data_IF_081767393756
#
_entry.id   IF_081767393756
#
_cell.length_a   1.000
_cell.length_b   1.000
_cell.length_c   1.000
_cell.angle_alpha   90.00
_cell.angle_beta   90.00
_cell.angle_gamma   90.00
#
_symmetry.space_group_name_H-M   'P 1'
#
loop_
_entity.id
_entity.type
_entity.pdbx_description
1 polymer ?
#
# COMPACT_ATOMS: atom_id res chain seq x y z
N UNK A 1 -6.34 -54.78 2.73
CA UNK A 1 -7.73 -54.44 1.96
C UNK A 1 -8.01 -53.45 0.88
N UNK A 2 -7.84 -54.07 -0.61
CA UNK A 2 -8.36 -53.34 -1.87
C UNK A 2 -8.01 -51.59 -1.63
N UNK A 3 -7.35 -51.49 -2.90
CA UNK A 3 -6.93 -51.48 -4.34
C UNK A 3 -8.55 -51.03 -4.26
N UNK A 4 -9.21 -50.17 -4.90
CA UNK A 4 -9.92 -49.71 -6.19
C UNK A 4 -10.59 -48.16 -5.71
N UNK A 5 -10.15 -47.26 -6.82
CA UNK A 5 -10.98 -46.21 -7.31
C UNK A 5 -9.51 -45.51 -8.43
N UNK A 6 -8.89 -45.64 -8.65
CA UNK A 6 -8.46 -45.18 -10.07
C UNK A 6 -8.78 -45.71 -11.12
N UNK A 7 -9.42 -45.36 -12.29
CA UNK A 7 -10.37 -45.72 -13.26
C UNK A 7 -11.92 -45.59 -12.37
N UNK A 8 -12.60 -44.19 -12.74
CA UNK A 8 -13.03 -43.83 -14.46
C UNK A 8 -12.92 -42.50 -14.08
N UNK A 9 -11.81 -41.34 -14.37
CA UNK A 9 -12.04 -40.53 -15.03
C UNK A 9 -12.22 -40.39 -16.27
N UNK A 10 -13.32 -41.35 -16.74
CA UNK A 10 -13.67 -40.69 -18.30
C UNK A 10 -13.67 -39.53 -18.58
N UNK A 11 -12.73 -39.35 -19.82
CA UNK A 11 -12.70 -37.89 -20.53
C UNK A 11 -13.85 -37.23 -20.86
N UNK A 12 -14.28 -36.67 -20.22
CA UNK A 12 -15.54 -35.78 -20.27
C UNK A 12 -14.39 -33.98 -20.04
N UNK A 13 -14.28 -34.47 -21.48
CA UNK A 13 -13.49 -32.84 -22.10
C UNK A 13 -14.66 -32.18 -21.67
N UNK A 14 -14.91 -31.14 -20.75
CA UNK A 14 -15.45 -30.14 -20.80
C UNK A 14 -15.40 -29.55 -21.78
N UNK A 15 -16.46 -29.48 -22.82
CA UNK A 15 -16.36 -28.84 -23.87
C UNK A 15 -16.67 -27.01 -23.59
N UNK A 16 -15.54 -26.53 -22.71
CA UNK A 16 -15.39 -25.16 -22.99
C UNK A 16 -15.35 -24.65 -24.10
N UNK A 17 -16.69 -23.89 -24.32
CA UNK A 17 -16.51 -23.79 -25.82
C UNK A 17 -18.42 -22.84 -25.66
N UNK A 18 -18.40 -21.45 -26.91
CA UNK A 18 -19.76 -21.31 -26.64
C UNK A 18 -20.81 -22.35 -27.57
N UNK A 19 -21.59 -23.00 -27.15
CA UNK A 19 -21.99 -24.22 -27.82
C UNK A 19 -23.50 -23.82 -28.05
N UNK A 20 -23.86 -24.06 -29.36
CA UNK A 20 -25.15 -23.78 -30.17
C UNK A 20 -26.20 -24.99 -29.54
N UNK A 21 -26.91 -24.72 -28.58
CA UNK A 21 -27.91 -26.28 -28.20
C UNK A 21 -28.77 -26.08 -29.02
N UNK A 22 -28.98 -25.73 -29.76
CA UNK A 22 -29.73 -26.56 -30.81
C UNK A 22 -28.57 -27.19 -32.24
N UNK A 23 -27.83 -26.99 -32.89
CA UNK A 23 -26.38 -27.43 -33.83
C UNK A 23 -25.71 -28.56 -33.23
N UNK A 24 -25.75 -28.24 -31.60
CA UNK A 24 -24.63 -28.80 -31.41
C UNK A 24 -23.28 -28.46 -31.40
N UNK A 25 -22.95 -27.44 -32.27
CA UNK A 25 -21.76 -26.94 -32.57
C UNK A 25 -21.01 -25.97 -31.93
N UNK A 26 -19.78 -26.17 -31.52
CA UNK A 26 -18.99 -25.35 -30.56
C UNK A 26 -18.34 -24.06 -31.34
N UNK A 27 -18.61 -22.83 -30.72
CA UNK A 27 -18.43 -21.67 -31.17
C UNK A 27 -17.60 -21.14 -30.45
N UNK A 28 -16.61 -20.04 -31.14
CA UNK A 28 -15.02 -19.67 -30.55
C UNK A 28 -15.17 -18.39 -29.73
N UNK A 29 -16.39 -17.66 -29.50
CA UNK A 29 -17.21 -16.93 -28.81
C UNK A 29 -18.28 -16.74 -28.31
N UNK A 30 -18.72 -15.72 -27.28
CA UNK A 30 -19.77 -15.39 -26.69
C UNK A 30 -20.63 -14.68 -27.78
N UNK A 31 -20.38 -13.58 -28.61
CA UNK A 31 -21.03 -12.97 -29.82
C UNK A 31 -20.95 -14.19 -31.17
N UNK A 32 -20.10 -14.72 -31.14
CA UNK A 32 -20.41 -15.86 -32.58
C UNK A 32 -21.41 -16.34 -32.11
N UNK A 33 -21.79 -17.09 -31.17
CA UNK A 33 -23.12 -17.71 -30.62
C UNK A 33 -24.26 -17.03 -31.08
N UNK A 34 -24.47 -15.96 -30.16
CA UNK A 34 -25.29 -15.12 -30.36
C UNK A 34 -25.73 -14.50 -31.99
N UNK A 35 -25.04 -14.26 -32.50
CA UNK A 35 -25.02 -14.05 -34.09
C UNK A 35 -25.32 -15.53 -34.60
N UNK A 36 -24.83 -16.50 -34.62
CA UNK A 36 -25.48 -17.98 -34.85
C UNK A 36 -26.59 -17.99 -34.53
N UNK A 37 -27.15 -17.98 -33.48
CA UNK A 37 -28.62 -18.39 -32.75
C UNK A 37 -29.62 -17.05 -33.99
N UNK A 38 -29.13 -15.55 -33.68
CA UNK A 38 -30.06 -14.64 -34.23
C UNK A 38 -30.43 -15.01 -35.64
N UNK A 39 -29.11 -15.84 -36.31
CA UNK A 39 -29.48 -16.01 -37.89
C UNK A 39 -30.30 -17.43 -38.38
N UNK A 40 -29.60 -18.63 -37.43
CA UNK A 40 -29.87 -19.93 -37.67
C UNK A 40 -31.34 -20.21 -37.03
N UNK A 41 -31.47 -19.41 -35.24
CA UNK A 41 -32.79 -20.12 -35.26
C UNK A 41 -33.43 -18.79 -34.55
N UNK A 42 -33.50 -18.02 -34.52
CA UNK A 42 -33.92 -16.80 -34.65
C UNK A 42 -35.09 -16.87 -36.19
N UNK A 43 -36.22 -17.27 -35.85
CA UNK A 43 -37.23 -16.96 -37.14
C UNK A 43 -37.54 -16.39 -37.22
N UNK A 44 -38.05 -15.19 -37.79
CA UNK A 44 -39.06 -13.86 -37.80
C UNK A 44 -40.27 -13.07 -37.31
N UNK A 45 -41.08 -14.77 -37.04
CA UNK A 45 -41.85 -15.07 -36.28
C UNK A 45 -42.68 -14.80 -35.00
N UNK A 46 -41.28 -15.06 -34.47
CA UNK A 46 -41.16 -14.61 -32.58
C UNK A 46 -41.26 -13.43 -32.12
N UNK A 47 -41.41 -12.64 -32.88
CA UNK A 47 -41.29 -10.73 -32.60
C UNK A 47 -43.17 -10.58 -31.70
N UNK A 48 -44.26 -11.25 -32.49
CA UNK A 48 -45.46 -10.94 -31.61
C UNK A 48 -46.60 -12.22 -31.48
N UNK A 49 -46.11 -13.41 -31.14
CA UNK A 49 -47.18 -13.83 -30.03
C UNK A 49 -47.07 -14.10 -28.65
N UNK A 50 -47.47 -13.77 -27.52
CA UNK A 50 -47.31 -13.87 -26.44
C UNK A 50 -46.76 -15.53 -26.80
N UNK A 51 -45.90 -15.82 -25.98
CA UNK A 51 -45.57 -17.25 -25.63
C UNK A 51 -46.65 -17.96 -24.94
N UNK A 52 -47.11 -18.77 -25.38
CA UNK A 52 -48.41 -19.37 -25.27
C UNK A 52 -47.47 -20.88 -24.63
N UNK A 53 -47.03 -20.74 -23.87
CA UNK A 53 -46.54 -22.16 -23.17
C UNK A 53 -47.28 -23.09 -23.03
N UNK A 54 -46.92 -24.19 -23.86
CA UNK A 54 -47.14 -25.53 -23.78
C UNK A 54 -47.85 -26.39 -22.85
N UNK A 55 -49.31 -26.43 -22.65
CA UNK A 55 -49.85 -26.99 -21.76
C UNK A 55 -48.60 -27.83 -20.70
N UNK A 56 -48.33 -27.55 -19.58
CA UNK A 56 -47.33 -28.15 -18.39
C UNK A 56 -48.27 -29.34 -18.34
N UNK A 57 -47.69 -30.46 -18.82
CA UNK A 57 -48.12 -31.77 -18.35
C UNK A 57 -47.41 -31.58 -16.71
N UNK A 58 -48.46 -31.52 -15.83
CA UNK A 58 -47.80 -31.50 -14.30
C UNK A 58 -47.45 -32.29 -14.09
N UNK A 59 -46.25 -32.28 -14.72
CA UNK A 59 -45.11 -33.40 -13.95
C UNK A 59 -44.45 -32.93 -12.73
N UNK A 60 -44.75 -33.47 -11.18
CA UNK A 60 -44.46 -32.57 -10.47
C UNK A 60 -42.61 -32.47 -10.52
N UNK A 61 -41.93 -32.89 -10.79
CA UNK A 61 -39.92 -32.56 -11.04
C UNK A 61 -40.14 -31.59 -11.94
N UNK A 62 -41.10 -31.16 -12.47
CA UNK A 62 -40.34 -29.79 -13.49
C UNK A 62 -40.74 -28.57 -12.73
N UNK A 63 -41.79 -28.18 -12.06
CA UNK A 63 -42.36 -27.69 -11.01
C UNK A 63 -41.44 -27.35 -9.66
N UNK A 64 -40.77 -28.62 -9.40
CA UNK A 64 -39.71 -28.08 -8.07
C UNK A 64 -38.73 -27.60 -8.36
N UNK A 65 -37.59 -27.99 -9.66
CA UNK A 65 -36.58 -27.28 -10.76
C UNK A 65 -36.74 -26.35 -10.80
N UNK A 66 -38.35 -25.64 -11.24
CA UNK A 66 -38.44 -23.98 -11.16
C UNK A 66 -38.23 -23.31 -10.18
N UNK A 67 -38.84 -24.04 -9.23
CA UNK A 67 -38.68 -23.25 -7.82
C UNK A 67 -37.04 -23.34 -7.15
N UNK A 68 -36.67 -24.84 -7.17
CA UNK A 68 -34.96 -24.85 -7.04
C UNK A 68 -34.73 -23.57 -7.57
N UNK A 69 -34.68 -23.31 -9.01
CA UNK A 69 -33.73 -22.12 -9.53
C UNK A 69 -33.98 -20.87 -9.33
N UNK A 70 -35.35 -20.37 -8.65
CA UNK A 70 -36.29 -19.40 -8.88
C UNK A 70 -35.43 -18.84 -7.20
N UNK A 71 -35.27 -20.35 -6.20
CA UNK A 71 -34.45 -19.92 -4.88
C UNK A 71 -33.04 -19.38 -4.64
N UNK A 72 -32.47 -20.09 -5.74
CA UNK A 72 -30.74 -20.15 -6.19
C UNK A 72 -30.52 -18.70 -6.67
N UNK A 73 -31.57 -18.31 -7.70
CA UNK A 73 -31.32 -16.95 -8.27
C UNK A 73 -31.87 -15.99 -7.41
N UNK A 74 -32.69 -15.82 -6.41
CA UNK A 74 -32.74 -14.69 -5.19
C UNK A 74 -31.72 -15.28 -3.78
N UNK A 75 -31.09 -16.33 -4.00
CA UNK A 75 -29.82 -16.39 -2.97
C UNK A 75 -29.03 -15.60 -3.29
N UNK A 76 -28.59 -15.85 -4.76
CA UNK A 76 -27.18 -15.21 -5.65
C UNK A 76 -27.46 -13.89 -5.31
N UNK A 77 -29.12 -13.01 -5.79
CA UNK A 77 -28.90 -11.93 -5.93
C UNK A 77 -28.85 -11.18 -4.55
N UNK A 78 -29.17 -12.03 -3.21
CA UNK A 78 -29.13 -11.52 -2.19
C UNK A 78 -27.69 -11.75 -1.95
N UNK A 79 -26.96 -12.47 -1.77
CA UNK A 79 -25.56 -12.44 -1.76
C UNK A 79 -24.37 -11.33 -2.46
N UNK A 80 -25.24 -10.95 -3.84
CA UNK A 80 -23.84 -10.43 -4.71
C UNK A 80 -24.33 -8.53 -4.13
N UNK A 81 -25.79 -8.94 -3.37
CA UNK A 81 -25.77 -7.05 -2.77
C UNK A 81 -25.00 -7.28 -1.97
N UNK A 82 -25.03 -8.20 -0.30
CA UNK A 82 -24.15 -8.06 0.45
C UNK A 82 -22.70 -7.74 0.57
N UNK A 83 -22.20 -8.79 -0.55
CA UNK A 83 -20.99 -8.06 -1.15
C UNK A 83 -20.96 -7.26 -1.86
N UNK A 84 -21.66 -6.48 -2.44
CA UNK A 84 -21.35 -4.81 -3.33
C UNK A 84 -21.53 -4.08 -1.95
N UNK A 85 -22.16 -4.06 -0.97
CA UNK A 85 -22.24 -3.33 0.29
C UNK A 85 -20.97 -3.49 1.42
N UNK A 86 -20.61 -4.84 0.78
CA UNK A 86 -19.16 -4.79 1.77
C UNK A 86 -18.18 -4.27 1.37
N UNK A 87 -17.91 -4.50 0.07
CA UNK A 87 -16.60 -4.06 -0.36
C UNK A 87 -17.10 -2.59 -0.50
N UNK A 88 -18.04 -1.74 -0.84
CA UNK A 88 -18.16 -0.12 -0.26
C UNK A 88 -17.93 0.12 0.62
N UNK A 89 -17.97 -0.32 1.89
CA UNK A 89 -17.39 -0.46 3.40
C UNK A 89 -15.94 -0.26 2.96
N UNK A 90 -15.34 -1.33 2.32
CA UNK A 90 -14.08 -1.65 2.59
C UNK A 90 -13.48 -0.52 1.97
N UNK A 91 -14.20 -0.19 0.88
CA UNK A 91 -12.90 0.95 -0.40
C UNK A 91 -12.91 2.03 0.76
N UNK A 92 -14.34 2.48 1.35
CA UNK A 92 -14.42 3.99 1.98
C UNK A 92 -13.07 3.86 3.00
N UNK A 93 -13.18 3.00 3.41
CA UNK A 93 -12.09 2.00 4.44
C UNK A 93 -10.72 2.93 4.51
N UNK A 94 -10.03 1.77 3.04
CA UNK A 94 -9.26 2.24 2.50
C UNK A 94 -8.38 3.85 2.17
N UNK A 95 -9.92 4.30 1.22
CA UNK A 95 -9.90 5.87 0.98
C UNK A 95 -9.54 6.53 2.02
N UNK A 96 -10.00 6.32 3.38
CA UNK A 96 -10.04 7.08 4.77
C UNK A 96 -8.24 6.87 4.85
N UNK A 97 -7.98 5.45 4.72
CA UNK A 97 -6.31 5.25 4.91
C UNK A 97 -5.34 5.75 4.52
N UNK A 98 -5.34 5.83 3.10
CA UNK A 98 -4.96 6.46 2.45
C UNK A 98 -4.60 8.02 2.65
N UNK A 99 -5.63 8.33 2.89
CA UNK A 99 -5.90 10.06 2.91
C UNK A 99 -4.92 10.54 4.24
N UNK A 100 -5.37 9.72 5.53
CA UNK A 100 -4.43 9.50 7.13
C UNK A 100 -2.90 9.64 6.37
N UNK A 101 -2.57 8.49 5.47
CA UNK A 101 -1.24 8.53 5.26
C UNK A 101 -0.51 9.48 4.31
N UNK A 102 -1.72 10.11 3.39
CA UNK A 102 -0.75 11.06 2.88
C UNK A 102 -0.42 12.15 4.06
N UNK A 103 -1.99 12.36 4.86
CA UNK A 103 -1.30 13.52 6.03
C UNK A 103 -0.22 13.54 6.66
N UNK A 104 -0.20 12.15 7.14
CA UNK A 104 0.87 11.78 7.46
C UNK A 104 2.26 11.87 7.08
N UNK A 105 2.38 11.99 5.52
CA UNK A 105 3.75 12.37 5.47
C UNK A 105 4.33 13.32 5.05
N UNK A 106 3.40 14.21 4.59
CA UNK A 106 3.27 15.54 4.37
C UNK A 106 3.34 16.34 5.91
N UNK A 107 3.03 16.05 7.08
CA UNK A 107 2.93 16.73 8.28
C UNK A 107 1.57 17.39 8.57
N UNK A 108 0.68 16.98 7.78
CA UNK A 108 -0.58 18.00 7.56
C UNK A 108 -1.75 17.02 8.47
N UNK A 109 -1.43 16.58 9.18
CA UNK A 109 -2.66 15.57 10.15
C UNK A 109 -2.68 16.31 11.24
N UNK A 110 -4.55 16.64 10.88
CA UNK A 110 -4.81 17.67 12.01
C UNK A 110 -5.50 16.40 13.16
N UNK A 111 -5.48 17.63 14.36
CA UNK A 111 -6.22 16.83 15.90
C UNK A 111 -7.41 16.16 15.93
N UNK A 112 -8.12 17.13 15.16
CA UNK A 112 -9.64 16.75 14.48
C UNK A 112 -10.04 15.45 13.87
N UNK A 113 -8.95 15.64 12.45
CA UNK A 113 -8.89 14.36 11.94
C UNK A 113 -8.55 13.06 12.63
N UNK A 114 -7.48 13.25 13.39
CA UNK A 114 -7.08 11.86 14.25
C UNK A 114 -8.21 11.53 15.48
N UNK A 115 -8.96 12.48 16.05
CA UNK A 115 -10.18 11.86 16.80
C UNK A 115 -10.86 11.47 16.23
N UNK A 116 -11.45 11.73 15.14
CA UNK A 116 -12.71 11.08 14.59
C UNK A 116 -12.04 9.80 13.56
N UNK A 117 -11.16 9.31 13.79
CA UNK A 117 -10.46 7.64 13.32
C UNK A 117 -11.37 7.20 14.55
N UNK A 118 -11.59 6.18 13.67
CA UNK A 118 -11.92 4.33 14.68
C UNK A 118 -10.87 4.42 15.47
N UNK A 119 -11.12 3.91 16.90
CA UNK A 119 -10.37 4.18 18.07
C UNK A 119 -8.78 3.35 17.65
N UNK A 120 -8.71 1.98 17.41
CA UNK A 120 -7.57 0.95 16.68
C UNK A 120 -6.80 2.14 16.01
N UNK A 121 -7.28 2.48 14.93
CA UNK A 121 -6.72 2.99 14.06
C UNK A 121 -5.88 4.41 14.58
N UNK A 122 -6.64 5.57 15.54
CA UNK A 122 -6.53 6.39 16.52
C UNK A 122 -5.84 6.34 16.91
N UNK A 123 -5.44 4.94 17.88
CA UNK A 123 -4.77 4.74 18.96
C UNK A 123 -3.55 4.37 18.25
N UNK A 124 -2.96 3.50 17.48
CA UNK A 124 -1.92 3.25 16.08
C UNK A 124 -1.44 4.92 15.77
N UNK A 125 -2.29 5.67 15.07
CA UNK A 125 -1.80 7.06 14.48
C UNK A 125 -0.99 7.81 15.44
N UNK A 126 -1.60 7.79 16.79
CA UNK A 126 -1.06 8.62 17.93
C UNK A 126 -0.14 7.94 18.63
N UNK A 127 0.35 7.01 18.60
CA UNK A 127 1.40 6.06 18.90
C UNK A 127 2.02 6.38 18.09
N UNK A 128 2.23 6.56 16.71
CA UNK A 128 3.00 6.50 15.90
C UNK A 128 3.35 8.52 15.83
N UNK A 129 2.61 9.12 15.55
CA UNK A 129 2.81 10.65 16.14
C UNK A 129 3.78 11.09 17.19
N UNK A 130 3.78 10.30 18.34
CA UNK A 130 4.11 10.34 19.84
C UNK A 130 5.88 9.99 19.86
N UNK A 131 5.94 8.69 18.87
CA UNK A 131 7.50 8.44 18.42
C UNK A 131 8.01 9.06 18.04
N UNK A 132 7.38 10.10 16.74
CA UNK A 132 7.95 10.57 15.94
C UNK A 132 8.40 12.24 16.37
N UNK A 133 7.73 12.57 17.76
CA UNK A 133 7.66 13.59 18.24
C UNK A 133 9.16 13.57 19.10
N UNK A 134 9.35 12.69 19.93
CA UNK A 134 10.12 11.65 20.71
C UNK A 134 11.25 11.58 20.23
N UNK A 135 11.55 11.61 18.58
CA UNK A 135 12.78 11.34 17.69
C UNK A 135 12.98 12.47 17.43
N UNK A 136 12.06 13.18 16.89
CA UNK A 136 12.46 14.65 16.56
C UNK A 136 13.17 15.22 17.89
N UNK A 137 12.84 15.72 18.63
CA UNK A 137 12.88 16.40 20.14
C UNK A 137 14.76 15.81 20.73
N UNK A 138 14.95 14.42 20.55
CA UNK A 138 16.08 13.85 20.65
C UNK A 138 17.17 14.24 19.67
N UNK A 139 16.52 14.03 18.16
CA UNK A 139 17.67 14.58 17.32
C UNK A 139 17.94 16.16 17.15
N UNK A 140 17.00 16.95 17.70
CA UNK A 140 17.06 18.54 17.78
C UNK A 140 18.08 18.89 18.88
N UNK A 141 17.86 18.33 20.19
CA UNK A 141 18.60 17.46 21.48
C UNK A 141 20.20 17.28 21.11
N UNK A 142 20.05 16.37 20.21
CA UNK A 142 21.66 15.65 19.71
C UNK A 142 22.55 16.57 19.43
N UNK A 143 21.88 17.03 18.00
CA UNK A 143 22.23 18.68 16.99
C UNK A 143 22.49 20.23 18.25
N UNK A 144 21.79 20.26 18.84
CA UNK A 144 22.54 21.27 20.06
C UNK A 144 24.01 21.36 20.81
N UNK A 145 24.17 19.86 21.10
CA UNK A 145 25.04 19.29 22.06
C UNK A 145 26.16 19.50 20.76
N UNK A 146 25.53 18.38 19.95
CA UNK A 146 27.80 19.05 18.73
C UNK A 146 27.47 20.30 18.78
N UNK A 147 26.78 21.20 18.70
CA UNK A 147 26.91 22.75 18.28
C UNK A 147 27.95 23.00 19.39
N UNK A 148 27.40 23.20 20.38
CA UNK A 148 28.26 23.48 21.56
C UNK A 148 29.20 22.89 21.93
N UNK A 149 29.31 21.28 21.72
CA UNK A 149 30.80 20.83 21.94
C UNK A 149 31.51 21.46 20.88
N UNK A 150 31.32 21.79 19.38
CA UNK A 150 31.95 22.25 17.94
C UNK A 150 32.35 23.94 18.90
N UNK A 151 31.66 24.38 19.53
CA UNK A 151 31.65 26.27 19.87
C UNK A 151 33.03 25.91 20.82
N UNK A 152 33.05 25.00 21.86
CA UNK A 152 33.93 24.75 23.28
C UNK A 152 35.34 24.56 22.52
N UNK A 153 35.09 23.65 21.16
CA UNK A 153 36.82 23.18 20.93
C UNK A 153 37.00 24.61 19.90
N UNK A 154 36.36 25.18 19.32
CA UNK A 154 36.74 26.23 18.43
C UNK A 154 37.77 27.38 20.06
N UNK A 155 36.99 27.95 20.74
CA UNK A 155 37.47 28.47 22.08
C UNK A 155 38.76 28.01 22.60
N UNK A 156 38.82 26.40 22.92
CA UNK A 156 39.78 25.89 23.12
C UNK A 156 41.37 26.25 22.14
N UNK A 157 41.17 26.02 20.61
CA UNK A 157 41.69 26.31 19.40
C UNK A 157 42.17 27.58 19.85
N UNK A 158 41.37 28.88 19.40
CA UNK A 158 41.76 29.72 19.90
C UNK A 158 42.56 30.53 20.98
N UNK A 159 42.59 29.65 22.19
CA UNK A 159 43.43 29.78 23.54
C UNK A 159 44.70 29.09 23.32
N UNK A 160 44.96 28.20 22.43
CA UNK A 160 46.58 27.26 22.50
C UNK A 160 46.55 28.53 20.94
N UNK A 161 46.06 28.98 20.06
CA UNK A 161 46.37 29.91 19.00
C UNK A 161 47.23 31.19 19.81
N UNK A 162 46.34 31.28 20.70
CA UNK A 162 47.18 32.91 21.46
C UNK A 162 48.48 32.93 22.16
N UNK A 163 48.09 31.42 22.61
CA UNK A 163 49.39 30.46 23.46
C UNK A 163 50.74 30.35 22.84
N UNK A 164 50.56 29.94 21.55
CA UNK A 164 51.63 29.73 20.13
C UNK A 164 52.22 30.89 19.79
N UNK A 165 51.34 32.23 19.58
CA UNK A 165 51.58 33.31 19.53
C UNK A 165 52.93 33.72 20.31
N UNK A 166 51.98 33.98 21.45
CA UNK A 166 53.07 34.56 22.75
C UNK A 166 54.44 33.69 23.14
N UNK A 167 54.05 32.21 22.85
CA UNK A 167 55.71 31.33 23.04
C UNK A 167 56.44 31.54 22.29
N UNK A 168 56.37 31.81 20.83
CA UNK A 168 56.33 32.19 19.58
C UNK A 168 57.35 33.94 19.82
N UNK A 169 56.99 34.65 20.31
CA UNK A 169 57.52 35.90 20.74
C UNK A 169 58.22 35.97 21.83
N UNK A 170 58.53 35.06 22.89
CA UNK A 170 59.08 35.11 23.97
C UNK A 170 60.65 34.70 23.23
N UNK A 171 59.69 33.20 22.71
CA UNK A 171 61.72 32.66 21.73
C UNK A 171 62.25 33.79 20.95
N UNK A 172 61.68 34.96 19.99
CA UNK A 172 62.07 35.55 19.38
C UNK A 172 63.05 36.14 20.31
N UNK A 173 62.35 37.06 21.11
CA UNK A 173 62.89 37.95 21.83
C UNK A 173 64.33 37.51 22.79
N UNK A 174 64.13 35.89 23.22
CA UNK A 174 65.46 35.29 24.02
C UNK A 174 66.98 34.90 22.77
N UNK A 175 66.37 34.89 21.53
CA UNK A 175 67.54 34.68 20.25
C UNK A 175 67.67 36.19 20.31
N UNK A 176 67.20 37.06 19.96
CA UNK A 176 67.73 38.64 20.10
C UNK A 176 68.57 38.93 20.88
N UNK A 177 68.04 38.86 22.46
CA UNK A 177 69.12 38.81 23.59
C UNK A 177 70.15 37.64 23.20
N UNK A 178 70.36 36.74 23.23
CA UNK A 178 71.39 36.06 23.00
C UNK A 178 72.55 36.19 21.90
N UNK A 179 71.67 37.08 20.82
CA UNK A 179 72.64 37.19 19.69
C UNK A 179 73.33 39.03 20.02
N UNK A 180 72.44 39.32 20.69
CA UNK A 180 73.34 40.83 21.29
C UNK A 180 74.41 40.59 22.49
N UNK A 181 74.00 39.84 23.39
CA UNK A 181 75.43 39.04 24.38
C UNK A 181 76.50 38.51 23.21
N UNK A 182 76.21 37.49 22.36
CA UNK A 182 76.81 37.24 21.44
C UNK A 182 77.99 38.17 20.71
N UNK A 183 77.74 39.11 20.38
CA UNK A 183 77.87 40.27 19.75
C UNK A 183 79.31 40.83 20.78
N UNK A 184 77.91 41.35 21.36
CA UNK A 184 78.84 41.74 22.51
C UNK A 184 80.51 41.12 23.50
N UNK A 185 80.49 39.70 23.29
CA UNK A 185 81.65 38.73 23.41
C UNK A 185 82.44 38.80 22.46
N UNK A 186 82.18 38.89 21.19
CA UNK A 186 82.88 39.44 20.34
C UNK A 186 83.73 40.28 19.96
N UNK A 187 83.15 41.60 20.78
CA UNK A 187 83.81 42.85 20.27
C UNK A 187 84.47 42.69 21.92
N UNK A 188 84.63 41.84 22.48
CA UNK A 188 85.95 41.75 24.10
C UNK A 188 86.82 41.31 23.81
N UNK A 189 87.05 40.04 22.49
CA UNK A 189 88.23 38.93 22.29
C UNK A 189 88.65 39.97 21.37
#
# INVERSE_FOLDING_TARGET
VLTSLVVWMSDVTEVQGFLCPECMLSLGSSEELMVHFNSKHASETDQKKPVERPPVTELPEVTELIKDYDQLVLGCFTQNKQLDEEVKRTSAKVTLLESVLRSLLEDTISTTTVANLEEDLRSKVTDFLERRTCAQTAQEAAFDQAVSDKNQALERVHSLEGKLADTAQSLATACESLQNANSRVLELE
#
